data_IF_700971972555
#
_entry.id   IF_700971972555
#
_cell.length_a   1.000
_cell.length_b   1.000
_cell.length_c   1.000
_cell.angle_alpha   90.00
_cell.angle_beta   90.00
_cell.angle_gamma   90.00
#
_symmetry.space_group_name_H-M   'P 1'
#
loop_
_entity.id
_entity.type
_entity.pdbx_description
1 polymer ?
#
# COMPACT_ATOMS: atom_id res chain seq x y z
N UNK A 1 11.95 0.53 -2.76
CA UNK A 1 11.10 1.22 -3.07
C UNK A 1 10.02 1.13 -3.86
N UNK A 2 9.19 1.04 -3.62
CA UNK A 2 7.89 0.71 -4.32
C UNK A 2 6.63 2.36 -4.27
N UNK A 3 6.94 3.11 -4.85
CA UNK A 3 6.15 4.46 -4.46
C UNK A 3 5.08 4.26 -4.81
N UNK A 4 3.88 3.78 -5.52
CA UNK A 4 2.98 3.77 -6.09
C UNK A 4 2.20 2.29 -6.45
N UNK A 5 1.49 2.18 -5.15
CA UNK A 5 0.05 1.13 -5.32
C UNK A 5 -0.90 1.69 -6.30
N UNK A 6 -1.15 1.16 -7.60
CA UNK A 6 -2.06 1.85 -8.49
C UNK A 6 -2.88 0.34 -8.52
N UNK A 7 -3.86 1.31 -8.29
CA UNK A 7 -5.14 0.02 -8.48
C UNK A 7 -5.80 0.13 -9.95
N UNK A 8 -4.77 0.06 -10.80
CA UNK A 8 -5.31 -0.18 -12.20
C UNK A 8 -5.04 -1.44 -12.84
N UNK A 9 -6.38 -1.97 -13.50
CA UNK A 9 -6.54 -3.69 -13.76
C UNK A 9 -5.46 -3.96 -14.85
N UNK A 10 -4.85 -2.96 -15.70
CA UNK A 10 -3.38 -2.97 -16.22
C UNK A 10 -2.46 -2.91 -15.42
N UNK A 11 -2.04 -2.66 -14.54
CA UNK A 11 -1.13 -3.10 -13.32
C UNK A 11 -1.09 -4.36 -12.71
N UNK A 12 -2.34 -5.05 -12.18
CA UNK A 12 -2.40 -6.29 -11.61
C UNK A 12 -1.54 -7.28 -12.59
N UNK A 13 -1.18 -8.03 -12.21
CA UNK A 13 -0.91 -9.41 -13.13
C UNK A 13 -1.02 -10.22 -12.17
N UNK A 14 -2.37 -11.19 -12.04
CA UNK A 14 -2.55 -11.83 -11.55
C UNK A 14 -1.82 -13.10 -11.70
N UNK A 15 -0.95 -13.52 -11.22
CA UNK A 15 0.16 -15.06 -11.18
C UNK A 15 -0.22 -15.32 -9.96
N UNK A 16 -0.86 -16.51 -10.01
CA UNK A 16 -1.27 -17.45 -9.32
C UNK A 16 -0.09 -18.16 -8.72
N UNK A 17 0.97 -17.80 -7.74
CA UNK A 17 2.59 -18.54 -7.76
C UNK A 17 2.19 -18.87 -6.03
N UNK A 18 3.03 -20.21 -5.75
CA UNK A 18 2.98 -21.22 -4.57
C UNK A 18 3.06 -20.89 -3.48
N UNK A 19 2.34 -20.37 -2.18
CA UNK A 19 2.40 -19.75 -1.23
C UNK A 19 2.62 -17.73 -1.33
N UNK A 20 0.99 -17.78 -0.92
CA UNK A 20 0.70 -16.11 -0.80
C UNK A 20 0.11 -15.58 -1.54
N UNK A 21 -0.77 -14.73 -1.58
CA UNK A 21 -1.36 -14.16 -2.99
C UNK A 21 -0.24 -12.87 -3.00
N UNK A 22 0.61 -12.62 -3.43
CA UNK A 22 1.45 -11.74 -4.13
C UNK A 22 0.98 -10.65 -5.44
N UNK A 23 0.46 -10.14 -5.09
CA UNK A 23 -0.06 -9.42 -6.42
C UNK A 23 1.14 -8.72 -7.20
N UNK A 24 1.52 -9.05 -8.22
CA UNK A 24 2.41 -8.64 -9.33
C UNK A 24 2.30 -7.73 -10.09
N UNK A 25 2.58 -6.25 -10.14
CA UNK A 25 2.66 -5.75 -10.90
C UNK A 25 3.11 -5.71 -12.08
N UNK A 26 2.58 -5.48 -13.18
CA UNK A 26 3.02 -5.59 -14.52
C UNK A 26 4.03 -4.50 -14.72
N UNK A 27 4.95 -4.75 -15.47
CA UNK A 27 6.26 -3.75 -15.60
C UNK A 27 5.74 -2.82 -16.53
N UNK A 28 4.67 -3.30 -17.87
CA UNK A 28 4.29 -1.98 -18.25
C UNK A 28 3.41 -1.06 -17.42
N UNK A 29 2.43 -1.34 -16.45
CA UNK A 29 2.24 -0.43 -15.24
C UNK A 29 2.83 0.51 -14.76
N UNK A 30 4.05 0.05 -14.03
CA UNK A 30 5.28 0.37 -13.10
C UNK A 30 5.79 1.35 -14.16
N UNK A 31 6.34 1.30 -15.14
CA UNK A 31 6.83 2.00 -16.53
C UNK A 31 5.56 3.47 -16.90
N UNK A 32 4.30 3.15 -17.10
CA UNK A 32 3.64 4.22 -17.99
C UNK A 32 3.32 5.22 -16.18
N UNK A 33 2.87 4.60 -14.82
CA UNK A 33 2.92 5.84 -13.73
C UNK A 33 4.26 6.22 -13.50
N UNK A 34 5.57 5.67 -13.59
CA UNK A 34 6.77 5.96 -13.63
C UNK A 34 7.08 7.57 -14.25
N UNK A 35 6.87 7.70 -15.54
CA UNK A 35 6.86 7.94 -16.74
C UNK A 35 5.84 9.50 -16.19
N UNK A 36 4.70 9.54 -16.14
CA UNK A 36 3.99 10.47 -15.46
C UNK A 36 4.41 11.23 -14.30
N UNK A 37 5.32 10.55 -13.15
CA UNK A 37 5.98 10.85 -12.23
C UNK A 37 6.70 11.43 -12.69
N UNK A 38 7.79 11.01 -13.00
CA UNK A 38 8.99 11.41 -13.64
C UNK A 38 8.65 12.77 -14.53
N UNK A 39 7.18 13.19 -15.03
CA UNK A 39 7.66 14.51 -16.01
C UNK A 39 6.45 15.34 -14.95
N UNK A 40 5.87 14.98 -14.04
CA UNK A 40 5.04 16.02 -13.17
C UNK A 40 6.37 16.38 -12.17
N UNK A 41 7.43 15.81 -11.75
CA UNK A 41 8.16 16.36 -11.35
C UNK A 41 9.26 16.82 -11.92
N UNK A 42 9.90 16.89 -13.05
CA UNK A 42 10.86 17.23 -14.19
C UNK A 42 11.06 18.62 -13.87
N UNK A 43 9.97 19.36 -12.97
CA UNK A 43 10.27 20.89 -12.67
C UNK A 43 10.04 21.21 -10.95
N UNK A 44 10.43 21.82 -10.51
CA UNK A 44 10.49 22.49 -9.17
C UNK A 44 9.19 22.65 -8.55
N UNK A 45 8.62 21.69 -7.71
CA UNK A 45 7.38 22.34 -6.90
C UNK A 45 7.75 22.46 -5.17
N UNK A 46 6.84 23.18 -4.88
CA UNK A 46 6.98 23.55 -3.44
C UNK A 46 5.41 22.19 -3.22
N UNK A 47 6.20 21.10 -2.41
CA UNK A 47 5.40 19.94 -1.84
C UNK A 47 4.07 20.32 -1.48
N UNK A 48 4.27 21.38 -0.14
CA UNK A 48 3.08 21.94 0.72
C UNK A 48 2.12 22.35 -0.33
N UNK A 49 2.40 22.90 -1.55
CA UNK A 49 1.36 23.82 -2.29
C UNK A 49 0.58 22.67 -3.86
N UNK A 50 1.32 21.30 -3.21
CA UNK A 50 1.04 20.10 -4.32
C UNK A 50 -0.69 20.08 -3.83
N UNK A 51 -1.55 20.22 -5.01
CA UNK A 51 -2.52 19.99 -4.95
C UNK A 51 -2.89 17.99 -4.83
N UNK A 52 -2.40 17.58 -3.99
CA UNK A 52 -2.32 15.72 -4.28
C UNK A 52 -3.95 14.98 -4.96
N UNK A 53 -4.86 16.04 -4.10
CA UNK A 53 -6.09 15.28 -4.24
C UNK A 53 -6.41 15.23 -6.23
N UNK A 54 -6.51 16.43 -6.42
CA UNK A 54 -6.22 17.18 -8.20
C UNK A 54 -5.31 16.56 -8.97
N UNK A 55 -4.22 15.79 -8.33
CA UNK A 55 -3.25 15.26 -8.76
C UNK A 55 -3.30 13.83 -9.25
N UNK A 56 -3.79 13.07 -8.14
CA UNK A 56 -4.51 11.62 -8.17
C UNK A 56 -5.57 11.75 -8.89
N UNK A 57 -6.29 12.51 -8.55
CA UNK A 57 -7.52 11.84 -9.92
C UNK A 57 -7.29 12.52 -10.95
N UNK A 58 -6.64 13.19 -11.65
CA UNK A 58 -6.02 13.58 -13.23
C UNK A 58 -5.45 12.35 -13.66
N UNK A 59 -4.94 11.92 -12.55
CA UNK A 59 -3.78 10.67 -13.00
C UNK A 59 -4.93 8.99 -13.21
N UNK A 60 -5.74 9.44 -12.65
CA UNK A 60 -7.03 7.88 -12.42
C UNK A 60 -6.18 7.26 -11.03
N UNK A 61 -5.03 7.78 -10.02
CA UNK A 61 -4.62 7.22 -9.03
C UNK A 61 -5.56 6.96 -7.99
N UNK A 62 -5.58 5.68 -7.03
CA UNK A 62 -6.51 5.71 -5.89
C UNK A 62 -5.48 6.10 -5.22
N UNK A 63 -5.14 6.54 -4.02
CA UNK A 63 -4.71 7.16 -2.96
C UNK A 63 -4.29 5.76 -1.76
N UNK A 64 -3.12 5.33 -1.68
CA UNK A 64 -3.05 5.09 -0.18
C UNK A 64 -2.98 5.29 1.28
N UNK A 65 -3.26 5.69 2.46
CA UNK A 65 -2.73 5.52 3.51
C UNK A 65 -1.89 4.82 4.48
N UNK A 66 -0.48 4.99 4.37
CA UNK A 66 -0.11 4.06 5.47
C UNK A 66 -0.22 4.09 6.71
N UNK A 67 -0.28 3.53 7.63
CA UNK A 67 -0.18 3.50 9.04
C UNK A 67 0.41 2.50 9.32
N UNK A 68 1.95 2.44 10.05
CA UNK A 68 2.81 1.93 10.99
C UNK A 68 2.11 2.26 12.33
N UNK A 69 2.03 0.15 12.65
CA UNK A 69 1.36 0.19 13.54
C UNK A 69 2.28 0.33 14.44
N UNK A 70 1.79 0.33 15.88
CA UNK A 70 3.18 -0.16 17.35
C UNK A 70 3.20 -1.49 17.23
N UNK A 71 4.50 -2.24 17.48
CA UNK A 71 4.95 -3.21 17.55
C UNK A 71 4.31 -4.37 18.49
N UNK A 72 3.42 -3.78 19.62
CA UNK A 72 2.61 -3.86 21.48
C UNK A 72 1.15 -4.73 20.23
N UNK A 73 0.91 -3.97 18.83
CA UNK A 73 -0.39 -4.83 18.67
C UNK A 73 -0.16 -5.68 17.47
N UNK A 74 -0.65 -6.71 17.41
CA UNK A 74 -0.86 -8.29 16.90
C UNK A 74 -1.14 -8.01 15.99
N UNK A 75 -1.36 -8.96 14.33
CA UNK A 75 -2.00 -8.73 13.48
C UNK A 75 -3.24 -9.25 13.58
N UNK A 76 -3.73 -9.59 14.60
CA UNK A 76 -5.28 -10.27 15.11
C UNK A 76 -6.13 -8.74 15.67
N UNK A 77 -5.15 -7.56 16.67
CA UNK A 77 -6.26 -6.56 17.20
C UNK A 77 -5.71 -5.63 15.63
N UNK A 78 -4.81 -5.65 14.69
CA UNK A 78 -5.32 -4.45 13.51
C UNK A 78 -6.42 -5.14 12.50
N UNK A 79 -6.67 -6.67 12.39
CA UNK A 79 -7.66 -6.52 11.53
C UNK A 79 -8.95 -6.77 11.94
N UNK A 80 -8.99 -6.17 13.51
CA UNK A 80 -10.34 -5.56 14.40
C UNK A 80 -10.68 -3.95 14.11
N UNK A 81 -9.27 -3.39 14.04
CA UNK A 81 -9.35 -2.09 14.18
C UNK A 81 -9.51 -1.64 12.44
N UNK A 82 -9.00 -2.37 11.59
CA UNK A 82 -9.60 -2.67 10.38
C UNK A 82 -11.04 -2.58 9.81
N UNK A 83 -11.14 -3.67 10.88
CA UNK A 83 -13.02 -3.53 10.07
C UNK A 83 -13.80 -2.55 10.81
N UNK A 84 -13.06 -2.18 12.11
CA UNK A 84 -13.68 -0.75 12.37
C UNK A 84 -13.64 0.36 11.34
N UNK A 85 -12.52 0.87 11.13
CA UNK A 85 -12.29 1.91 10.33
C UNK A 85 -12.72 2.06 8.95
N UNK A 86 -13.17 0.19 8.28
CA UNK A 86 -13.90 0.16 7.22
C UNK A 86 -15.45 0.64 7.21
N UNK A 87 -15.81 0.60 8.64
CA UNK A 87 -17.24 0.97 8.28
C UNK A 87 -17.24 2.71 8.39
N UNK A 88 -16.19 3.69 8.22
CA UNK A 88 -16.28 4.72 8.14
C UNK A 88 -15.08 5.23 7.13
N UNK A 89 -15.23 4.95 6.38
CA UNK A 89 -14.37 5.42 5.37
C UNK A 89 -14.81 5.08 3.67
N UNK A 90 -14.61 5.42 2.62
CA UNK A 90 -14.90 5.28 1.23
C UNK A 90 -13.57 4.42 0.67
N UNK A 91 -13.97 3.55 0.44
CA UNK A 91 -12.55 2.54 0.00
C UNK A 91 -12.67 2.75 -1.40
N UNK A 92 -13.48 3.57 -2.06
CA UNK A 92 -13.05 4.26 -3.17
C UNK A 92 -12.53 5.44 -3.60
N UNK A 93 -12.56 6.15 -2.71
CA UNK A 93 -11.64 7.46 -2.64
C UNK A 93 -10.46 7.56 -2.05
N UNK A 94 -10.04 6.52 -1.05
CA UNK A 94 -8.59 5.98 -0.96
C UNK A 94 -8.51 4.52 -0.04
N UNK A 95 -7.38 4.10 -0.10
CA UNK A 95 -7.01 3.05 0.71
C UNK A 95 -6.10 2.77 1.74
N UNK A 96 -6.82 2.66 2.90
CA UNK A 96 -5.97 2.41 4.28
C UNK A 96 -5.18 1.23 4.49
N UNK A 97 -3.86 1.24 4.06
CA UNK A 97 -3.12 0.12 4.86
C UNK A 97 -2.52 0.13 6.02
N UNK A 98 -2.84 -0.36 6.93
CA UNK A 98 -2.24 -0.84 8.49
C UNK A 98 -0.93 -2.08 8.20
N UNK A 99 -0.06 -1.32 8.75
CA UNK A 99 1.49 -2.39 8.23
C UNK A 99 1.99 -2.43 9.50
N UNK A 100 2.49 -3.47 10.17
CA UNK A 100 3.05 -3.95 11.25
C UNK A 100 3.78 -5.10 11.45
N UNK A 101 4.49 -5.56 12.26
CA UNK A 101 5.38 -6.95 12.66
C UNK A 101 4.99 -7.53 13.81
N UNK A 102 4.71 -9.08 13.46
CA UNK A 102 4.41 -9.92 14.78
C UNK A 102 5.73 -9.96 15.01
N UNK A 103 5.98 -10.43 16.65
CA UNK A 103 6.99 -11.18 17.03
C UNK A 103 6.99 -12.19 17.74
N UNK A 104 7.39 -13.20 17.59
CA UNK A 104 7.27 -14.73 17.95
C UNK A 104 8.13 -15.37 18.55
N UNK A 105 8.51 -15.93 19.01
CA UNK A 105 9.18 -17.34 19.12
C UNK A 105 8.58 -18.59 18.45
N UNK A 106 9.88 -18.99 17.63
CA UNK A 106 9.84 -20.33 16.51
C UNK A 106 9.80 -21.53 17.62
N UNK A 107 9.57 -22.46 16.82
CA UNK A 107 10.06 -23.80 17.28
C UNK A 107 11.74 -23.88 17.75
N UNK A 108 12.12 -23.20 17.23
CA UNK A 108 13.84 -23.82 17.66
C UNK A 108 14.34 -22.73 18.42
N UNK A 109 13.30 -21.49 19.17
CA UNK A 109 13.59 -21.07 19.70
C UNK A 109 14.29 -19.43 19.79
N UNK A 110 14.22 -19.39 18.27
CA UNK A 110 14.66 -18.03 18.04
C UNK A 110 13.38 -17.17 17.79
N UNK A 111 14.21 -16.22 18.11
CA UNK A 111 12.97 -14.93 18.02
C UNK A 111 12.70 -14.33 16.33
N UNK A 112 11.24 -14.73 15.87
CA UNK A 112 10.87 -14.27 14.62
C UNK A 112 10.01 -12.89 14.28
N UNK A 113 10.16 -11.98 13.53
CA UNK A 113 9.72 -10.96 13.15
C UNK A 113 8.88 -11.27 11.79
N UNK A 114 7.76 -11.36 11.92
CA UNK A 114 6.96 -11.30 10.94
C UNK A 114 6.14 -10.39 10.20
N UNK A 115 6.61 -9.51 9.34
CA UNK A 115 5.72 -8.18 8.30
C UNK A 115 4.26 -8.57 8.12
N UNK A 116 3.51 -8.04 8.75
CA UNK A 116 2.10 -7.80 7.92
C UNK A 116 1.78 -6.59 7.73
N UNK A 117 0.57 -6.89 6.29
CA UNK A 117 -0.06 -5.57 5.66
C UNK A 117 -1.35 -6.23 5.89
N UNK A 118 -2.61 -5.42 6.35
CA UNK A 118 -4.08 -5.38 6.15
C UNK A 118 -4.64 -4.42 5.74
N UNK A 119 -4.88 -4.53 4.60
CA UNK A 119 -6.35 -3.74 3.85
C UNK A 119 -7.61 -3.61 3.70
#
# INVERSE_FOLDING_TARGET
MSFIYVQDKECVVNKKSYKDNIDIYSLKGIEKYGKIFKEYFSQERNFVKIDWYEFMKFNNITPILIFDIPDYLTKKDVEKLRDEITKHYNKKDFIILLQGTDTYIDKNGNEVYDAFGVW
#
